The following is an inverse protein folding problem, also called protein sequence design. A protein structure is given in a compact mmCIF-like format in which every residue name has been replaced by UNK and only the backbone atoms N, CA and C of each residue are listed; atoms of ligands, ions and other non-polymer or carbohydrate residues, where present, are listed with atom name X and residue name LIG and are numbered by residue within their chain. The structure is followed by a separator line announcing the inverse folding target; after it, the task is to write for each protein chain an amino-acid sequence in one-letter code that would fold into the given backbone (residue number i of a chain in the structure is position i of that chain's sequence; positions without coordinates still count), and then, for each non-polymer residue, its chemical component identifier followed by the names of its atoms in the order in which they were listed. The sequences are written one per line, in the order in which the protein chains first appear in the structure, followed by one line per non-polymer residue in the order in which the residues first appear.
data_IF_847403338882
#
_entry.id   IF_847403338882
#
_cell.length_a   1.000
_cell.length_b   1.000
_cell.length_c   1.000
_cell.angle_alpha   90.00
_cell.angle_beta   90.00
_cell.angle_gamma   90.00
#
_symmetry.space_group_name_H-M   'P 1'
#
loop_
_entity.id
_entity.type
_entity.pdbx_description
1 polymer ?
#
# COMPACT_ATOMS: atom_id res chain seq x y z
N UNK A 1 -23.05 17.15 21.08
CA UNK A 1 -21.75 17.81 21.01
C UNK A 1 -21.33 16.93 19.28
N UNK A 2 -21.42 17.81 18.28
CA UNK A 2 -20.77 17.24 16.96
C UNK A 2 -19.42 16.97 16.89
N UNK A 3 -18.98 15.95 16.10
CA UNK A 3 -17.11 15.50 15.99
C UNK A 3 -16.82 16.84 15.71
N UNK A 4 -17.26 17.53 14.30
CA UNK A 4 -16.76 18.47 14.15
C UNK A 4 -16.47 19.90 15.32
N UNK A 5 -17.69 20.06 16.05
CA UNK A 5 -17.03 21.34 16.92
C UNK A 5 -16.35 20.50 18.76
N UNK A 6 -15.72 19.22 18.14
CA UNK A 6 -14.98 18.79 18.98
C UNK A 6 -13.55 18.92 18.19
N UNK A 7 -13.20 18.94 17.33
CA UNK A 7 -11.92 19.07 16.27
C UNK A 7 -11.55 20.60 16.39
N UNK A 8 -12.56 21.27 15.90
CA UNK A 8 -12.14 22.74 16.22
C UNK A 8 -12.00 23.06 17.39
N UNK A 9 -12.40 22.86 18.67
CA UNK A 9 -12.44 22.93 19.76
C UNK A 9 -10.25 22.28 20.32
N UNK A 10 -10.26 21.26 19.40
CA UNK A 10 -9.02 20.95 19.37
C UNK A 10 -8.23 21.74 19.21
N UNK A 11 -8.35 22.42 18.08
CA UNK A 11 -7.19 23.10 16.72
C UNK A 11 -7.26 24.11 17.62
N UNK A 12 -8.48 25.03 18.07
CA UNK A 12 -8.65 26.10 19.18
C UNK A 12 -7.38 26.31 20.33
N UNK A 13 -7.55 25.17 20.70
CA UNK A 13 -6.63 24.66 22.12
C UNK A 13 -5.19 24.20 21.80
N UNK A 14 -4.47 23.92 20.48
CA UNK A 14 -3.83 23.37 20.15
C UNK A 14 -2.58 24.44 19.26
N UNK A 15 -2.89 25.32 18.68
CA UNK A 15 -2.92 26.22 17.76
C UNK A 15 -2.91 27.62 18.83
N UNK A 16 -3.73 28.00 19.50
CA UNK A 16 -3.97 29.26 20.02
C UNK A 16 -4.73 30.08 19.30
N UNK A 17 -5.78 29.45 18.03
CA UNK A 17 -6.83 30.64 16.99
C UNK A 17 -7.64 29.15 16.45
N UNK A 18 -8.85 29.86 16.70
CA UNK A 18 -10.04 29.49 15.36
C UNK A 18 -9.70 28.95 14.49
N UNK A 19 -10.15 27.39 14.19
CA UNK A 19 -10.10 26.85 12.85
C UNK A 19 -10.92 27.92 11.48
N UNK A 20 -10.54 28.07 10.75
CA UNK A 20 -11.05 28.99 9.56
C UNK A 20 -12.43 28.80 8.79
N UNK A 21 -12.97 29.71 9.08
CA UNK A 21 -14.15 29.10 8.12
C UNK A 21 -15.25 29.66 7.03
N UNK A 22 -14.07 30.48 6.36
CA UNK A 22 -13.78 30.58 5.09
C UNK A 22 -13.08 29.86 4.04
N UNK A 23 -13.72 29.18 2.96
CA UNK A 23 -13.02 28.31 2.58
C UNK A 23 -12.02 28.31 1.85
N UNK A 24 -11.55 29.66 1.17
CA UNK A 24 -10.02 30.22 0.90
C UNK A 24 -8.90 29.53 2.07
N UNK A 25 -9.34 30.43 2.92
CA UNK A 25 -8.43 30.67 3.95
C UNK A 25 -8.60 29.00 4.43
N UNK A 26 -9.17 28.08 4.44
CA UNK A 26 -9.01 26.58 4.60
C UNK A 26 -8.19 25.81 3.59
N UNK A 27 -8.29 26.15 2.42
CA UNK A 27 -7.73 25.66 1.14
C UNK A 27 -6.02 26.16 1.05
N UNK A 28 -5.87 27.58 1.50
CA UNK A 28 -4.14 28.20 1.69
C UNK A 28 -3.81 27.38 2.79
N UNK A 29 -4.54 27.12 4.09
CA UNK A 29 -4.13 26.78 4.81
C UNK A 29 -3.49 25.23 4.61
N UNK A 30 -4.41 24.95 3.90
CA UNK A 30 -4.27 23.44 4.05
C UNK A 30 -3.06 22.66 3.01
N UNK A 31 -2.91 23.72 1.67
CA UNK A 31 -1.56 24.01 0.49
C UNK A 31 -0.24 24.68 1.64
N UNK A 32 -0.47 25.49 2.27
CA UNK A 32 0.54 25.75 2.87
C UNK A 32 1.12 24.60 4.27
N UNK A 33 0.25 24.19 4.44
CA UNK A 33 0.82 22.50 5.20
C UNK A 33 1.26 21.46 4.80
N UNK A 34 0.93 21.61 3.43
CA UNK A 34 1.38 20.28 2.40
C UNK A 34 3.06 20.44 2.31
N UNK A 35 3.35 22.31 1.66
CA UNK A 35 4.64 22.73 1.47
C UNK A 35 5.66 22.27 3.04
N UNK A 36 4.71 22.79 3.80
CA UNK A 36 5.91 22.76 5.49
C UNK A 36 5.83 20.85 5.45
N UNK A 37 5.07 20.09 5.31
CA UNK A 37 5.34 18.94 5.63
C UNK A 37 6.32 18.02 4.85
N UNK A 38 6.75 19.04 4.00
CA UNK A 38 8.56 18.38 3.03
C UNK A 38 9.32 18.46 4.20
N UNK A 39 9.51 19.62 5.00
CA UNK A 39 10.34 19.90 5.94
C UNK A 39 10.57 19.22 7.27
N UNK A 40 9.32 18.33 7.44
CA UNK A 40 8.96 17.27 8.74
C UNK A 40 10.22 16.18 8.40
N UNK A 41 10.49 15.39 9.73
CA UNK A 41 11.67 14.57 9.83
C UNK A 41 11.42 13.05 9.42
N UNK A 42 10.01 12.91 9.38
CA UNK A 42 9.92 11.41 8.31
C UNK A 42 9.89 11.88 7.15
N UNK A 43 9.50 13.35 6.05
CA UNK A 43 9.53 13.18 4.95
C UNK A 43 11.46 13.31 5.03
N UNK A 44 12.24 13.92 5.32
CA UNK A 44 13.67 14.27 5.57
C UNK A 44 14.70 12.90 5.04
N UNK A 45 13.73 11.76 6.36
CA UNK A 45 14.15 10.42 6.27
C UNK A 45 13.95 9.48 5.58
N UNK A 46 12.84 9.92 4.99
CA UNK A 46 11.95 9.05 3.66
C UNK A 46 13.01 9.46 2.09
N UNK A 47 13.39 10.54 2.06
CA UNK A 47 13.89 11.63 0.69
C UNK A 47 15.44 10.65 0.55
N UNK A 48 16.42 10.57 2.25
CA UNK A 48 17.57 10.52 2.27
C UNK A 48 18.02 8.54 2.05
N UNK A 49 16.65 8.26 2.37
CA UNK A 49 16.19 6.46 2.01
C UNK A 49 16.39 6.23 0.63
N UNK A 50 16.08 7.06 0.23
CA UNK A 50 15.52 7.08 -1.64
C UNK A 50 16.62 7.98 -2.37
N UNK A 51 17.47 8.86 -2.09
CA UNK A 51 18.59 9.79 -3.04
C UNK A 51 17.74 10.37 -3.52
N UNK A 52 16.24 11.06 -2.70
CA UNK A 52 16.03 12.28 -3.43
C UNK A 52 16.03 13.20 -2.98
N UNK A 53 16.86 14.48 -3.72
CA UNK A 53 17.38 15.65 -3.69
C UNK A 53 16.57 16.91 -2.82
N UNK A 54 17.25 17.18 -1.73
CA UNK A 54 16.19 17.83 -1.03
C UNK A 54 15.75 19.34 -1.46
N UNK A 55 16.28 19.67 -3.04
CA UNK A 55 16.12 20.45 -3.48
C UNK A 55 14.91 20.89 -4.80
N UNK A 56 14.23 19.76 -4.88
CA UNK A 56 13.27 19.37 -5.33
C UNK A 56 12.10 19.86 -4.96
N UNK A 57 11.48 20.03 -3.63
CA UNK A 57 10.47 20.19 -2.90
C UNK A 57 8.90 19.10 -3.09
N UNK A 58 7.95 19.82 -3.49
CA UNK A 58 7.02 18.97 -3.18
C UNK A 58 5.91 19.92 -4.44
N UNK A 59 4.75 19.20 -4.60
CA UNK A 59 3.39 19.83 -5.15
C UNK A 59 2.12 19.63 -4.79
N UNK A 60 1.37 20.40 -4.83
CA UNK A 60 -0.22 20.23 -4.03
C UNK A 60 -1.36 20.43 -6.00
N UNK A 61 -1.88 19.04 -5.65
CA UNK A 61 -2.93 18.91 -6.27
C UNK A 61 -4.22 19.56 -5.34
N UNK A 62 -4.90 20.23 -6.22
CA UNK A 62 -6.58 20.18 -5.58
C UNK A 62 -7.43 19.69 -6.60
N UNK A 63 -8.17 18.87 -5.96
CA UNK A 63 -9.17 18.45 -6.78
C UNK A 63 -10.59 17.98 -5.95
N UNK A 64 -11.70 17.51 -6.64
CA UNK A 64 -13.13 17.03 -5.81
C UNK A 64 -12.95 15.77 -5.04
N UNK A 65 -13.56 15.53 -3.86
CA UNK A 65 -13.60 14.55 -3.27
C UNK A 65 -14.84 14.37 -3.82
N UNK A 66 -14.22 12.41 -3.68
CA UNK A 66 -15.74 11.65 -3.84
C UNK A 66 -15.84 10.63 -2.58
N UNK A 67 -17.02 10.03 -2.40
CA UNK A 67 -16.90 9.30 -0.91
C UNK A 67 -17.31 8.05 -1.53
N UNK A 68 -16.35 7.08 -0.93
CA UNK A 68 -17.08 5.31 -0.64
C UNK A 68 -18.13 5.39 0.48
N UNK A 69 -17.86 6.65 1.42
CA UNK A 69 -18.71 5.54 2.57
C UNK A 69 -20.36 6.34 2.54
N UNK A 70 -20.99 6.40 1.62
CA UNK A 70 -22.39 7.13 0.67
C UNK A 70 -23.37 6.10 1.15
N UNK A 71 -23.08 4.69 2.00
CA UNK A 71 -24.30 3.64 2.36
C UNK A 71 -23.55 2.21 1.05
N UNK A 72 -24.08 1.29 0.98
CA UNK A 72 -23.62 0.29 0.50
C UNK A 72 -23.30 -0.05 -1.33
N UNK A 73 -23.97 0.82 -1.79
CA UNK A 73 -23.79 1.44 -3.23
C UNK A 73 -22.65 1.95 -3.64
N UNK A 74 -21.93 2.38 -2.39
CA UNK A 74 -20.61 3.05 -2.35
C UNK A 74 -19.43 2.12 -1.56
N UNK A 75 -17.79 2.61 -2.09
CA UNK A 75 -17.17 1.43 -1.94
C UNK A 75 -15.39 2.56 -2.31
N UNK A 76 -14.24 1.75 -1.32
CA UNK A 76 -13.21 2.42 -1.53
C UNK A 76 -12.44 1.07 -2.17
N UNK A 77 -11.53 1.48 -3.11
CA UNK A 77 -10.13 0.36 -2.63
C UNK A 77 -8.62 0.57 -4.02
N UNK A 78 -8.43 -0.74 -3.89
CA UNK A 78 -6.83 -0.54 -4.43
C UNK A 78 -6.80 -1.78 -5.33
N UNK A 79 -5.68 -1.83 -6.45
CA UNK A 79 -5.76 -2.99 -6.93
C UNK A 79 -4.38 -2.48 -8.17
N UNK A 80 -4.20 -3.64 -8.53
CA UNK A 80 -2.53 -4.14 -9.06
C UNK A 80 -3.51 -4.67 -10.35
N UNK A 81 -2.66 -4.16 -11.39
CA UNK A 81 -3.06 -4.76 -12.72
C UNK A 81 -2.68 -6.39 -13.02
N UNK A 82 -1.64 -6.87 -12.37
CA UNK A 82 -1.01 -8.24 -12.45
C UNK A 82 -0.64 -7.94 -10.76
N UNK A 83 -0.38 -9.30 -10.51
CA UNK A 83 -0.38 -9.74 -8.97
C UNK A 83 1.60 -9.47 -8.80
N UNK A 84 1.15 -8.13 -7.48
CA UNK A 84 2.17 -7.65 -7.26
C UNK A 84 3.34 -8.65 -6.61
N UNK A 85 2.84 -9.89 -6.16
CA UNK A 85 4.24 -10.50 -5.34
C UNK A 85 4.13 -12.07 -6.56
N UNK A 86 3.80 -12.17 -7.35
CA UNK A 86 3.88 -13.40 -8.03
C UNK A 86 4.23 -13.03 -9.84
N UNK A 87 3.64 -11.97 -9.99
CA UNK A 87 3.72 -11.74 -11.24
C UNK A 87 2.93 -11.83 -12.45
N UNK A 88 1.96 -13.10 -11.86
CA UNK A 88 0.45 -13.20 -12.37
C UNK A 88 -0.17 -12.02 -13.28
N UNK A 89 -0.40 -12.76 -14.20
CA UNK A 89 -1.17 -11.83 -15.48
C UNK A 89 -2.74 -11.82 -14.79
N UNK A 90 -2.75 -11.37 -13.59
CA UNK A 90 -4.70 -11.10 -12.90
C UNK A 90 -4.34 -10.01 -11.87
N UNK A 91 -6.01 -9.41 -12.70
CA UNK A 91 -6.34 -8.61 -11.34
C UNK A 91 -6.02 -8.86 -9.78
N UNK A 92 -5.14 -8.18 -9.05
CA UNK A 92 -5.08 -8.14 -7.61
C UNK A 92 -5.37 -7.09 -7.02
N UNK A 93 -5.74 -7.13 -5.93
CA UNK A 93 -6.35 -6.43 -4.95
C UNK A 93 -7.52 -6.06 -3.77
N UNK A 94 -7.92 -5.15 -3.43
CA UNK A 94 -8.66 -5.23 -2.19
C UNK A 94 -9.58 -4.21 -1.96
N UNK A 95 -10.97 -4.02 -1.83
CA UNK A 95 -11.94 -3.11 -1.29
C UNK A 95 -12.73 -3.07 -0.43
N UNK A 96 -13.27 -1.96 -0.11
CA UNK A 96 -14.67 -2.11 1.32
C UNK A 96 -15.82 -1.37 0.89
N UNK A 97 -16.83 -2.03 1.15
CA UNK A 97 -18.05 -1.22 0.93
C UNK A 97 -18.31 -0.53 2.29
N UNK A 98 -19.02 0.86 1.67
CA UNK A 98 -19.13 2.01 2.74
C UNK A 98 -17.92 2.49 3.23
N UNK A 99 -16.84 2.82 2.78
CA UNK A 99 -15.56 2.86 3.59
C UNK A 99 -14.56 4.16 2.70
N UNK A 100 -13.88 4.85 3.11
CA UNK A 100 -12.85 5.77 3.01
C UNK A 100 -11.79 4.92 2.64
N UNK A 101 -10.63 5.63 1.82
CA UNK A 101 -9.25 5.25 1.49
C UNK A 101 -8.79 4.68 2.96
N UNK A 102 -8.57 5.70 3.73
CA UNK A 102 -7.91 5.23 5.25
C UNK A 102 -8.28 4.09 6.12
N UNK A 103 -9.55 3.44 5.62
CA UNK A 103 -10.26 2.50 6.36
C UNK A 103 -9.49 1.84 5.40
N UNK A 104 -9.23 1.49 4.29
CA UNK A 104 -8.42 0.50 3.58
C UNK A 104 -6.73 0.01 4.03
N UNK A 105 -6.26 1.60 4.36
CA UNK A 105 -4.87 1.85 4.14
C UNK A 105 -4.23 1.40 5.65
N UNK A 106 -5.07 2.32 6.40
CA UNK A 106 -4.77 1.90 8.33
C UNK A 106 -5.26 0.40 8.48
N UNK A 107 -6.18 -0.79 8.11
CA UNK A 107 -5.88 -1.58 8.33
C UNK A 107 -6.99 -2.14 9.14
N UNK A 108 -8.19 -0.55 9.46
CA UNK A 108 -9.10 -1.05 10.81
C UNK A 108 -9.98 -1.95 10.22
N UNK A 109 -10.45 -2.30 9.19
CA UNK A 109 -11.44 -3.13 8.68
C UNK A 109 -10.66 -4.16 7.73
N UNK A 110 -11.32 -5.24 7.96
CA UNK A 110 -10.84 -6.28 7.01
C UNK A 110 -11.40 -6.07 5.57
N UNK A 111 -10.18 -6.01 4.64
CA UNK A 111 -10.49 -5.59 3.21
C UNK A 111 -10.93 -6.64 2.53
N UNK A 112 -12.32 -6.85 1.05
CA UNK A 112 -12.76 -7.58 0.70
C UNK A 112 -11.52 -7.83 -1.23
N UNK A 113 -11.38 -9.33 -1.70
CA UNK A 113 -11.37 -9.45 -2.97
C UNK A 113 -11.74 -8.75 -3.98
N UNK A 114 -10.98 -8.11 -5.13
CA UNK A 114 -11.92 -7.68 -6.06
C UNK A 114 -12.51 -8.56 -7.48
N UNK A 115 -11.93 -9.71 -6.72
CA UNK A 115 -12.36 -10.88 -7.70
C UNK A 115 -13.17 -12.04 -7.20
N UNK A 116 -13.56 -12.87 -7.69
CA UNK A 116 -14.14 -14.21 -7.26
C UNK A 116 -12.93 -15.15 -6.96
N UNK A 117 -11.80 -15.46 -8.21
CA UNK A 117 -11.22 -16.38 -7.83
C UNK A 117 -10.08 -16.21 -6.46
N UNK A 118 -9.71 -14.36 -6.36
CA UNK A 118 -9.21 -13.76 -4.95
C UNK A 118 -9.80 -14.36 -4.15
N UNK A 119 -11.31 -14.02 -4.16
CA UNK A 119 -11.60 -14.35 -2.75
C UNK A 119 -11.89 -16.01 -2.60
N UNK A 120 -11.94 -16.62 -3.54
CA UNK A 120 -11.76 -18.63 -2.88
C UNK A 120 -10.37 -18.53 -2.48
N UNK A 121 -9.39 -18.27 -3.32
CA UNK A 121 -7.94 -18.23 -2.82
C UNK A 121 -7.78 -17.58 -1.10
N UNK A 122 -8.56 -16.81 -0.98
CA UNK A 122 -8.30 -16.32 0.68
C UNK A 122 -9.18 -17.09 1.68
N UNK A 123 -10.15 -17.53 0.96
CA UNK A 123 -11.17 -18.29 1.84
C UNK A 123 -12.34 -17.41 2.40
N UNK A 124 -12.45 -16.52 1.42
CA UNK A 124 -12.82 -15.04 2.41
C UNK A 124 -14.45 -15.58 2.15
N UNK A 125 -15.34 -15.14 3.28
CA UNK A 125 -17.04 -15.48 3.21
C UNK A 125 -17.96 -14.15 2.63
N UNK A 126 -16.72 -12.93 2.34
CA UNK A 126 -17.77 -11.68 2.26
C UNK A 126 -17.59 -12.41 0.64
N UNK A 127 -18.69 -11.46 -0.18
CA UNK A 127 -18.86 -11.34 -1.49
C UNK A 127 -17.41 -10.38 -2.03
N UNK A 128 -16.92 -10.42 -3.31
CA UNK A 128 -16.06 -9.95 -3.95
C UNK A 128 -16.61 -8.64 -4.95
N UNK A 129 -16.15 -7.74 -5.19
CA UNK A 129 -16.01 -6.49 -5.93
C UNK A 129 -17.11 -6.97 -7.00
N UNK A 130 -16.67 -8.45 -7.69
CA UNK A 130 -17.25 -8.75 -8.79
C UNK A 130 -18.38 -9.33 -8.98
N UNK A 131 -18.84 -9.60 -7.53
CA UNK A 131 -20.03 -10.28 -7.10
C UNK A 131 -20.92 -9.16 -6.49
N UNK A 132 -20.71 -8.60 -6.15
CA UNK A 132 -21.45 -7.10 -4.84
C UNK A 132 -21.73 -6.23 -6.03
N UNK A 133 -20.86 -5.71 -7.08
CA UNK A 133 -21.24 -4.70 -8.14
C UNK A 133 -20.67 -4.72 -9.45
N UNK A 134 -21.10 -5.71 -10.13
CA UNK A 134 -20.91 -6.23 -11.01
C UNK A 134 -20.63 -5.59 -12.39
N UNK A 135 -21.84 -4.60 -12.54
CA UNK A 135 -21.42 -3.61 -13.61
C UNK A 135 -20.42 -2.56 -13.60
N UNK A 136 -20.08 -2.06 -12.35
CA UNK A 136 -19.07 -1.41 -12.08
C UNK A 136 -17.39 -2.17 -12.12
N UNK A 137 -17.62 -3.48 -11.42
CA UNK A 137 -16.59 -3.93 -11.98
C UNK A 137 -16.17 -4.44 -13.11
N UNK A 138 -16.75 -4.03 -14.11
CA UNK A 138 -16.76 -4.59 -15.86
C UNK A 138 -16.27 -3.16 -16.04
N UNK A 139 -16.97 -2.19 -15.50
CA UNK A 139 -16.44 -0.74 -16.29
C UNK A 139 -14.49 -0.68 -15.56
N UNK A 140 -14.80 -1.51 -14.19
CA UNK A 140 -13.24 -0.94 -13.38
C UNK A 140 -12.40 -1.49 -14.57
N UNK A 141 -12.62 -3.24 -14.77
CA UNK A 141 -11.69 -4.21 -15.45
C UNK A 141 -11.34 -3.37 -16.63
N UNK A 142 -12.20 -2.53 -17.43
CA UNK A 142 -11.91 -1.80 -18.95
C UNK A 142 -10.85 -0.80 -18.61
N UNK A 143 -10.96 -0.06 -17.44
CA UNK A 143 -10.09 1.06 -17.67
C UNK A 143 -8.69 0.50 -16.84
N UNK A 144 -8.63 -0.84 -15.95
CA UNK A 144 -7.44 -1.76 -15.87
C UNK A 144 -6.49 -1.90 -16.74
N UNK A 145 -7.11 -2.44 -17.76
CA UNK A 145 -7.11 -3.12 -19.20
C UNK A 145 -6.20 -2.13 -20.06
N UNK A 146 -6.78 -0.69 -19.84
CA UNK A 146 -6.63 0.40 -20.80
C UNK A 146 -5.29 1.22 -19.98
N UNK A 147 -5.27 1.38 -19.07
CA UNK A 147 -3.94 1.86 -18.33
C UNK A 147 -2.41 0.97 -18.49
N UNK A 148 -3.17 -0.61 -17.80
CA UNK A 148 -1.49 -1.44 -18.41
C UNK A 148 -1.12 -1.39 -20.01
N UNK A 149 -2.22 -1.49 -21.10
CA UNK A 149 -1.90 -0.90 -22.09
C UNK A 149 -1.13 0.29 -22.00
N UNK A 150 -1.43 1.55 -22.14
CA UNK A 150 -1.21 2.95 -21.96
C UNK A 150 0.24 2.64 -21.44
N UNK A 151 0.79 2.74 -20.35
CA UNK A 151 1.84 2.42 -19.82
C UNK A 151 3.00 1.38 -19.72
N UNK A 152 2.17 0.34 -20.84
CA UNK A 152 2.88 -0.42 -20.92
C UNK A 152 3.88 -1.36 -19.70
N UNK A 153 2.93 -1.15 -18.74
CA UNK A 153 4.06 -1.53 -17.00
C UNK A 153 2.56 -1.94 -16.52
N UNK A 154 2.58 -2.91 -15.43
CA UNK A 154 2.07 -2.98 -14.09
C UNK A 154 1.38 -1.77 -13.47
N UNK A 155 0.30 -1.34 -13.82
CA UNK A 155 0.02 -0.40 -12.66
C UNK A 155 -0.48 -0.66 -11.03
N UNK A 156 -0.29 0.20 -10.02
CA UNK A 156 -1.06 0.22 -9.13
C UNK A 156 -2.13 1.55 -8.88
N UNK A 157 -3.12 0.84 -8.69
CA UNK A 157 -4.52 1.96 -8.82
C UNK A 157 -5.47 1.99 -7.99
N UNK A 158 -5.84 3.15 -7.40
CA UNK A 158 -6.91 3.74 -6.13
C UNK A 158 -7.93 4.34 -6.86
N UNK A 159 -9.30 3.03 -6.58
CA UNK A 159 -10.44 4.08 -7.06
C UNK A 159 -11.92 3.73 -5.94
N UNK A 160 -12.78 4.95 -6.04
CA UNK A 160 -13.81 4.85 -5.28
C UNK A 160 -14.87 4.80 -6.21
N UNK A 161 -16.03 4.04 -5.34
CA UNK A 161 -17.32 4.05 -6.16
C UNK A 161 -18.08 4.64 -5.11
N UNK A 162 -19.06 5.87 -6.01
CA UNK A 162 -19.54 6.28 -5.00
C UNK A 162 -21.18 6.44 -5.83
N UNK A 163 -21.90 5.82 -4.63
CA UNK A 163 -23.13 5.65 -5.44
C UNK A 163 -23.70 4.72 -6.60
N UNK A 164 -22.47 3.98 -7.07
CA UNK A 164 -22.78 3.10 -7.80
C UNK A 164 -21.87 3.80 -9.19
N UNK A 165 -21.12 4.91 -9.05
CA UNK A 165 -20.16 5.35 -9.93
C UNK A 165 -19.08 5.07 -9.72
N UNK A 166 -18.14 5.20 -10.22
CA UNK A 166 -16.69 4.80 -10.19
C UNK A 166 -16.14 5.88 -10.62
N UNK A 167 -14.96 6.12 -9.73
CA UNK A 167 -14.08 7.32 -9.99
C UNK A 167 -12.62 6.85 -9.63
N UNK A 168 -11.86 7.00 -11.08
CA UNK A 168 -10.60 6.93 -10.62
C UNK A 168 -9.77 8.01 -9.93
N UNK A 169 -9.06 7.36 -8.80
CA UNK A 169 -8.09 8.53 -7.73
C UNK A 169 -6.38 8.67 -8.55
N UNK A 170 -6.17 7.42 -8.61
CA UNK A 170 -4.55 7.62 -8.89
C UNK A 170 -4.40 6.21 -9.68
N UNK A 171 -3.39 6.48 -10.60
CA UNK A 171 -2.78 5.26 -11.23
C UNK A 171 -1.03 5.14 -11.27
N UNK A 172 -0.61 4.74 -10.56
CA UNK A 172 1.09 4.61 -10.60
C UNK A 172 1.83 3.54 -11.08
N UNK A 173 3.25 3.11 -11.53
CA UNK A 173 3.51 2.09 -11.64
C UNK A 173 3.24 1.24 -10.54
N UNK A 174 3.09 0.02 -10.29
CA UNK A 174 2.86 -0.98 -9.80
C UNK A 174 4.60 -1.32 -8.90
N UNK A 175 4.72 -0.92 -7.44
CA UNK A 175 5.31 -1.75 -6.91
C UNK A 175 5.17 -2.95 -6.66
N UNK A 176 6.40 -3.91 -6.98
CA UNK A 176 6.24 -5.29 -7.36
C UNK A 176 7.65 -5.61 -6.24
N UNK A 177 7.67 -7.15 -6.28
CA UNK A 177 8.75 -8.04 -5.61
C UNK A 177 9.88 -8.69 -6.52
N UNK A 178 11.01 -8.83 -6.55
CA UNK A 178 12.01 -8.80 -7.61
C UNK A 178 11.74 -10.09 -8.42
N UNK A 179 10.95 -10.97 -7.76
CA UNK A 179 10.02 -12.34 -8.76
C UNK A 179 9.38 -11.53 -9.75
N UNK A 180 8.44 -11.17 -8.95
CA UNK A 180 7.47 -10.34 -9.61
C UNK A 180 7.54 -9.34 -10.79
N UNK A 181 9.03 -8.37 -10.36
CA UNK A 181 9.45 -7.70 -11.82
C UNK A 181 9.95 -8.75 -12.80
N UNK A 182 10.64 -9.49 -12.63
CA UNK A 182 11.39 -10.42 -13.55
C UNK A 182 10.19 -11.05 -14.50
N UNK A 183 8.60 -11.58 -13.79
CA UNK A 183 7.73 -12.57 -14.65
C UNK A 183 7.39 -11.33 -15.15
N UNK A 184 6.87 -10.13 -15.23
CA UNK A 184 6.24 -8.93 -15.78
C UNK A 184 7.22 -8.47 -16.96
N UNK A 185 8.31 -8.48 -16.86
CA UNK A 185 8.93 -8.20 -17.75
C UNK A 185 9.30 -9.31 -18.71
N UNK A 186 9.49 -10.14 -18.65
CA UNK A 186 9.14 -11.69 -19.07
C UNK A 186 7.80 -11.35 -20.46
N UNK A 187 6.60 -11.54 -18.86
CA UNK A 187 5.26 -11.40 -19.83
C UNK A 187 4.71 -10.18 -20.52
N UNK A 188 5.16 -9.52 -20.34
CA UNK A 188 5.09 -8.12 -21.76
C UNK A 188 5.64 -8.08 -22.49
N UNK A 189 7.13 -8.67 -22.59
CA UNK A 189 8.18 -8.95 -23.89
C UNK A 189 7.38 -10.15 -25.00
N UNK A 190 6.47 -11.27 -24.25
CA UNK A 190 6.26 -12.43 -25.02
C UNK A 190 4.99 -12.42 -25.12
N UNK A 191 3.97 -10.92 -24.23
CA UNK A 191 2.67 -10.58 -25.29
C UNK A 191 2.69 -9.40 -26.45
N UNK A 192 4.07 -8.78 -26.77
CA UNK A 192 5.02 -8.23 -27.44
C UNK A 192 4.49 -6.71 -27.01
N UNK A 193 4.21 -6.07 -26.07
CA UNK A 193 3.63 -4.79 -25.35
C UNK A 193 5.45 -4.63 -25.01
N UNK A 194 5.90 -5.25 -24.84
CA UNK A 194 7.37 -4.42 -24.97
C UNK A 194 8.51 -4.78 -25.42
N UNK A 195 9.79 -4.88 -26.02
CA UNK A 195 11.15 -5.29 -26.48
C UNK A 195 11.41 -6.26 -25.36
N UNK A 196 12.53 -7.06 -26.04
CA UNK A 196 12.97 -7.59 -25.25
C UNK A 196 14.21 -7.24 -23.83
N UNK A 197 14.82 -5.84 -25.12
CA UNK A 197 15.77 -5.00 -24.92
C UNK A 197 15.07 -4.31 -23.46
N UNK A 198 13.99 -3.70 -24.02
CA UNK A 198 13.48 -3.12 -22.46
C UNK A 198 13.05 -3.81 -21.63
N UNK A 199 12.72 -5.07 -21.45
CA UNK A 199 12.71 -6.21 -20.84
C UNK A 199 13.40 -6.14 -19.74
N UNK A 200 14.75 -6.67 -20.15
CA UNK A 200 15.90 -6.77 -19.55
C UNK A 200 16.62 -5.33 -18.94
N UNK A 201 16.33 -4.16 -19.76
CA UNK A 201 16.31 -3.01 -18.71
C UNK A 201 15.33 -2.32 -17.68
N UNK A 202 14.37 -2.70 -17.40
CA UNK A 202 13.15 -2.67 -16.25
C UNK A 202 13.77 -3.87 -15.17
N UNK A 203 14.82 -4.57 -15.63
CA UNK A 203 14.77 -5.57 -14.03
C UNK A 203 16.62 -5.08 -13.66
N UNK A 204 16.17 -4.36 -12.45
CA UNK A 204 17.30 -3.97 -11.60
C UNK A 204 18.51 -5.26 -11.13
N UNK A 205 19.46 -5.39 -12.10
CA UNK A 205 20.45 -6.47 -11.18
C UNK A 205 20.38 -6.62 -10.38
N UNK A 206 20.62 -5.62 -9.21
CA UNK A 206 20.10 -6.09 -7.23
C UNK A 206 19.42 -6.80 -7.09
N UNK A 207 18.52 -6.52 -7.77
CA UNK A 207 16.96 -7.28 -7.36
C UNK A 207 16.92 -8.88 -7.89
N UNK A 208 17.66 -9.29 -8.27
CA UNK A 208 18.38 -10.51 -8.86
C UNK A 208 18.98 -11.37 -7.65
N UNK A 209 19.64 -10.56 -6.90
CA UNK A 209 20.38 -11.29 -5.67
C UNK A 209 19.34 -11.13 -4.66
N UNK A 210 18.54 -10.19 -4.50
CA UNK A 210 16.95 -11.35 -3.77
C UNK A 210 16.57 -12.68 -4.37
N UNK A 211 16.58 -12.65 -5.38
CA UNK A 211 15.60 -14.22 -5.76
C UNK A 211 16.97 -16.11 -5.23
N UNK A 212 18.02 -14.90 -4.61
CA UNK A 212 18.95 -16.30 -4.13
C UNK A 212 19.20 -16.10 -2.70
N UNK A 213 18.16 -15.44 -2.31
CA UNK A 213 18.04 -15.29 -0.27
C UNK A 213 17.41 -16.63 0.34
N UNK A 214 18.04 -17.18 1.08
CA UNK A 214 17.67 -17.88 1.61
C UNK A 214 16.00 -17.92 1.88
N UNK A 215 15.56 -19.30 1.47
CA UNK A 215 13.68 -19.50 2.18
C UNK A 215 13.53 -20.88 2.78
N UNK A 216 12.78 -20.43 3.46
CA UNK A 216 12.35 -21.93 4.50
C UNK A 216 12.03 -23.08 3.75
N UNK A 217 12.95 -24.12 3.51
CA UNK A 217 13.06 -25.33 3.16
C UNK A 217 11.28 -25.61 3.29
N UNK A 218 10.67 -25.91 2.50
CA UNK A 218 9.46 -26.68 2.18
C UNK A 218 8.72 -27.71 2.97
N UNK A 219 10.21 -28.72 2.62
CA UNK A 219 9.95 -30.25 3.40
C UNK A 219 10.60 -29.85 5.42
N UNK A 220 10.79 -29.00 5.21
CA UNK A 220 11.23 -28.63 6.82
C UNK A 220 10.16 -29.14 7.79
N UNK A 221 10.20 -29.86 8.96
CA UNK A 221 9.27 -29.85 10.30
C UNK A 221 9.68 -28.35 10.50
N UNK A 222 8.22 -28.18 10.86
CA UNK A 222 8.02 -26.61 11.47
C UNK A 222 6.38 -26.39 12.08
N UNK A 223 7.11 -25.90 13.66
CA UNK A 223 5.71 -25.46 14.22
C UNK A 223 5.04 -23.99 13.82
N UNK A 224 3.71 -24.31 13.07
CA UNK A 224 2.93 -23.12 12.66
C UNK A 224 2.11 -22.11 14.19
N UNK A 225 2.55 -21.54 14.29
CA UNK A 225 2.13 -20.70 15.88
C UNK A 225 1.07 -19.87 14.35
N UNK A 226 0.92 -19.01 13.65
CA UNK A 226 0.05 -18.56 12.95
C UNK A 226 0.44 -18.30 11.46
N UNK A 227 -0.79 -17.90 11.37
CA UNK A 227 -1.12 -17.73 9.66
C UNK A 227 -1.42 -16.05 9.29
N UNK A 228 -0.68 -15.61 8.61
CA UNK A 228 -1.00 -14.33 7.57
C UNK A 228 -0.95 -14.35 6.49
N UNK A 229 -1.44 -12.85 5.82
CA UNK A 229 -0.99 -12.61 4.52
C UNK A 229 0.15 -12.26 4.09
N UNK A 230 0.77 -12.91 3.21
CA UNK A 230 2.42 -12.95 2.78
C UNK A 230 2.10 -11.44 2.09
N UNK A 231 2.84 -9.99 2.42
CA UNK A 231 3.48 -9.23 1.58
C UNK A 231 4.74 -9.09 1.17
N UNK A 232 5.70 -9.88 1.66
CA UNK A 232 6.84 -10.28 0.65
C UNK A 232 7.49 -11.36 0.77
N UNK A 233 8.00 -11.88 0.05
CA UNK A 233 8.66 -12.92 -0.28
C UNK A 233 10.40 -13.01 0.77
N UNK A 234 10.68 -14.24 0.71
CA UNK A 234 11.88 -13.94 1.90
C UNK A 234 11.21 -15.14 3.05
N UNK A 235 12.43 -15.45 4.32
CA UNK A 235 12.58 -15.70 5.55
C UNK A 235 13.63 -14.74 6.33
N UNK A 236 12.79 -14.22 7.79
CA UNK A 236 14.13 -13.57 8.85
C UNK A 236 13.77 -14.04 9.89
N UNK A 237 14.80 -14.42 10.78
CA UNK A 237 14.73 -14.78 12.17
C UNK A 237 15.20 -13.66 13.01
N UNK A 238 14.75 -12.99 14.15
CA UNK A 238 15.50 -11.89 15.43
C UNK A 238 14.79 -11.99 16.46
N UNK A 239 15.01 -11.15 17.44
CA UNK A 239 14.22 -11.05 18.43
C UNK A 239 13.27 -10.25 18.53
N UNK A 240 11.53 -11.04 18.80
CA UNK A 240 10.35 -10.11 18.71
C UNK A 240 10.31 -8.74 19.70
N UNK A 241 10.00 -7.16 18.72
CA UNK A 241 10.02 -6.07 19.67
C UNK A 241 8.50 -5.78 19.12
N UNK A 242 8.29 -4.63 20.16
CA UNK A 242 6.48 -4.43 20.00
C UNK A 242 6.56 -2.88 19.63
N UNK A 243 7.72 -2.13 19.37
CA UNK A 243 7.97 -1.00 19.39
C UNK A 243 8.98 -0.39 18.59
N UNK A 244 8.22 0.80 17.74
CA UNK A 244 9.40 0.80 16.36
C UNK A 244 10.63 1.41 16.92
N UNK A 245 10.99 2.37 18.29
CA UNK A 245 11.91 2.94 18.57
C UNK A 245 12.88 1.85 19.20
N UNK A 246 12.35 0.95 19.99
CA UNK A 246 13.31 -0.13 20.17
C UNK A 246 13.47 -1.29 19.26
N UNK A 247 12.88 -1.20 18.12
CA UNK A 247 13.24 -2.19 17.04
C UNK A 247 14.90 -1.35 16.46
N UNK A 248 14.50 -0.06 16.15
CA UNK A 248 16.15 0.92 15.87
C UNK A 248 16.92 0.63 16.82
N UNK A 249 16.15 1.24 18.52
CA UNK A 249 17.70 1.02 19.29
C UNK A 249 18.34 -0.71 18.70
N UNK A 250 17.79 -2.19 19.21
CA UNK A 250 18.09 -2.90 19.27
C UNK A 250 18.68 -2.87 18.17
N UNK A 251 18.41 -2.90 16.82
CA UNK A 251 18.99 -3.04 15.06
C UNK A 251 20.47 -2.41 15.56
N UNK A 252 20.78 -0.94 15.67
CA UNK A 252 21.49 -0.47 16.37
C UNK A 252 22.91 -1.06 17.18
N UNK A 253 22.39 -2.01 17.95
CA UNK A 253 23.36 -2.51 18.51
C UNK A 253 23.70 -3.92 18.20
N UNK A 254 23.30 -3.96 16.74
CA UNK A 254 23.55 -5.30 15.95
C UNK A 254 22.88 -6.40 15.86
N UNK A 255 21.66 -6.41 16.86
CA UNK A 255 20.68 -7.61 17.35
C UNK A 255 19.68 -7.29 15.66
N UNK A 256 19.72 -8.30 15.04
CA UNK A 256 18.44 -9.09 14.40
C UNK A 256 16.90 -9.14 15.28
N UNK A 257 16.03 -8.26 14.79
CA UNK A 257 14.64 -7.93 15.12
C UNK A 257 13.67 -8.23 14.37
N UNK A 258 12.14 -9.32 15.31
CA UNK A 258 11.17 -8.55 13.90
C UNK A 258 10.43 -7.98 15.12
N UNK A 259 9.43 -6.50 14.27
CA UNK A 259 8.71 -5.78 14.77
C UNK A 259 7.45 -6.65 14.49
N UNK A 260 6.86 -6.70 15.64
CA UNK A 260 5.31 -6.93 15.95
C UNK A 260 4.36 -5.56 16.37
N UNK A 261 3.48 -5.50 15.55
CA UNK A 261 2.60 -4.74 15.87
C UNK A 261 0.87 -4.84 15.63
N UNK A 262 0.11 -4.18 16.55
CA UNK A 262 -1.34 -4.26 15.95
C UNK A 262 -1.53 -3.97 14.54
N UNK A 263 -1.46 -3.00 14.01
CA UNK A 263 -1.38 -2.00 13.07
C UNK A 263 0.12 -1.16 12.73
N UNK A 264 0.43 -0.90 12.01
CA UNK A 264 1.45 0.27 11.15
C UNK A 264 1.07 1.50 11.04
N UNK A 265 1.82 2.55 11.62
CA UNK A 265 1.23 4.14 11.15
C UNK A 265 2.68 4.41 10.71
N UNK A 266 2.69 5.69 9.86
CA UNK A 266 3.78 6.67 9.22
C UNK A 266 4.65 6.75 9.57
N UNK A 267 4.45 6.64 11.09
CA UNK A 267 5.33 7.23 12.36
C UNK A 267 6.49 6.00 12.94
N UNK A 268 5.96 5.36 12.75
CA UNK A 268 6.76 3.21 12.36
C UNK A 268 7.84 3.23 11.55
N UNK A 269 8.05 3.91 10.87
CA UNK A 269 9.30 4.03 9.27
C UNK A 269 10.40 3.71 9.77
N UNK A 270 11.09 4.14 11.41
CA UNK A 270 12.05 3.95 11.38
C UNK A 270 12.30 2.92 12.19
N UNK A 271 11.86 2.07 12.96
CA UNK A 271 11.88 0.60 13.57
C UNK A 271 11.28 -0.24 12.23
N UNK A 272 9.99 -0.09 11.69
CA UNK A 272 9.98 -0.67 10.10
C UNK A 272 11.02 -1.40 9.56
N UNK A 273 12.11 0.16 9.57
CA UNK A 273 13.24 0.13 8.58
C UNK A 273 14.59 -0.94 9.17
N UNK A 274 14.54 -0.44 10.74
CA UNK A 274 15.27 -1.12 11.51
C UNK A 274 15.13 -2.84 11.16
N UNK A 275 14.01 -3.41 11.49
CA UNK A 275 13.67 -4.89 11.55
C UNK A 275 14.21 -5.42 10.16
N UNK A 276 14.66 -6.53 10.62
CA UNK A 276 14.69 -7.90 9.62
C UNK A 276 13.45 -8.33 8.83
N UNK A 277 12.33 -8.24 10.15
CA UNK A 277 10.65 -8.50 9.54
C UNK A 277 9.89 -7.85 9.82
N UNK A 278 8.36 -7.81 9.66
CA UNK A 278 7.42 -6.98 10.07
C UNK A 278 5.78 -8.15 10.56
N UNK A 279 5.21 -8.37 11.84
CA UNK A 279 4.36 -8.53 11.72
C UNK A 279 3.13 -7.71 11.95
N UNK A 280 2.28 -8.03 11.72
CA UNK A 280 0.80 -7.56 12.06
C UNK A 280 -0.35 -8.16 12.36
N UNK A 281 -1.26 -7.60 13.64
CA UNK A 281 -2.11 -8.52 13.88
C UNK A 281 -3.81 -8.35 12.58
N UNK A 282 -3.52 -6.84 11.82
CA UNK A 282 -4.19 -5.76 11.41
C UNK A 282 -3.75 -5.75 9.78
N UNK A 283 -4.02 -5.51 8.54
CA UNK A 283 -3.89 -4.70 7.42
C UNK A 283 -4.11 -5.57 6.31
N UNK A 284 -4.30 -5.50 5.34
CA UNK A 284 -3.96 -6.12 4.16
C UNK A 284 -2.58 -5.70 3.35
N UNK A 285 -3.13 -6.56 2.30
CA UNK A 285 -1.54 -6.16 0.99
C UNK A 285 -1.46 -5.05 1.16
N UNK A 286 -2.14 -4.05 1.00
CA UNK A 286 -1.60 -2.70 0.93
C UNK A 286 -1.52 -1.68 1.67
N UNK A 287 -1.81 -1.80 2.98
CA UNK A 287 -1.13 -1.41 4.61
C UNK A 287 -0.43 -0.70 4.40
N UNK A 288 0.76 0.32 5.15
CA UNK A 288 1.55 0.49 5.21
C UNK A 288 2.73 -0.40 5.85
N UNK A 289 2.61 -1.78 6.31
CA UNK A 289 3.14 -2.73 6.59
C UNK A 289 3.92 -2.93 5.08
N UNK A 290 3.00 -3.83 4.96
CA UNK A 290 2.67 -4.15 3.20
C UNK A 290 3.29 -3.43 1.86
N UNK A 291 3.18 -2.14 1.97
CA UNK A 291 3.45 -0.81 1.21
C UNK A 291 4.95 -0.53 1.20
N UNK A 292 5.93 -0.98 2.00
CA UNK A 292 7.22 -1.11 2.05
C UNK A 292 7.99 -2.46 1.55
N UNK A 293 7.78 -2.91 0.13
CA UNK A 293 8.28 -4.07 0.21
C UNK A 293 10.30 -4.27 -0.07
N UNK A 294 10.23 -3.17 -0.05
CA UNK A 294 11.84 -2.92 -0.37
C UNK A 294 12.83 -3.21 1.26
N UNK A 295 12.19 -3.63 2.53
CA UNK A 295 12.63 -4.13 3.67
C UNK A 295 11.80 -5.52 3.64
N UNK A 296 12.88 -6.26 3.96
CA UNK A 296 12.80 -8.17 3.97
C UNK A 296 11.41 -8.29 4.72
N UNK A 297 10.08 -7.98 4.59
CA UNK A 297 9.21 -8.66 4.99
C UNK A 297 8.80 -10.01 5.32
N UNK A 298 8.55 -10.25 6.18
CA UNK A 298 8.28 -12.40 6.65
C UNK A 298 6.81 -12.30 6.57
N UNK A 299 6.54 -13.58 6.10
CA UNK A 299 5.36 -14.55 6.63
C UNK A 299 5.49 -15.34 8.04
N UNK A 300 5.07 -14.91 8.55
CA UNK A 300 4.46 -15.76 9.64
C UNK A 300 2.98 -16.84 9.51
#
# INVERSE_FOLDING_TARGET
MCIRDSYKAVVERELGHAFPQDPKDQLWGAVGAVFASWMNDRAKFYRRMHDIPESWGTAVSVQSMVFGNMGETSATGVAFTRNPSTGEARLYGEFLINAQGEDVVAGIRTPQSLTKIGREEMGENAPSMEEAMPEVFGQFVTVVNTLESHYRDMQDIEFTVEQGRLWMLQTRNGKRTAKSALKVAVDLAAEGVISQEEAISRVEPSALDQLLHPTLDPDAARTVVAAGLPASPGAATGKIVFDADEAERMSGLGEAVILVREETSPEDIHGMHAARGIVTARGGMTSHAAARRDLSLIHI
#
